data_IF_919360113900
#
_entry.id   IF_919360113900
#
_cell.length_a   1.000
_cell.length_b   1.000
_cell.length_c   1.000
_cell.angle_alpha   90.00
_cell.angle_beta   90.00
_cell.angle_gamma   90.00
#
_symmetry.space_group_name_H-M   'P 1'
#
loop_
_entity.id
_entity.type
_entity.pdbx_description
1 polymer ?
#
# COMPACT_ATOMS: atom_id res chain seq x y z
N UNK A 1 44.11 48.71 8.72
CA UNK A 1 43.74 49.49 7.60
C UNK A 1 42.97 48.62 6.85
N UNK A 2 41.44 48.77 6.86
CA UNK A 2 40.42 48.22 6.21
C UNK A 2 40.49 46.88 5.70
N UNK A 3 39.84 46.04 6.28
CA UNK A 3 39.15 44.73 5.65
C UNK A 3 37.75 44.65 5.56
N UNK A 4 37.47 44.94 4.33
CA UNK A 4 35.74 45.40 3.62
C UNK A 4 34.99 43.66 3.84
N UNK A 5 34.44 43.41 4.76
CA UNK A 5 33.39 41.79 4.93
C UNK A 5 32.41 42.39 3.90
N UNK A 6 32.36 41.39 2.79
CA UNK A 6 31.55 41.28 2.41
C UNK A 6 30.05 40.25 2.60
N UNK A 7 29.97 40.36 3.43
CA UNK A 7 28.37 39.85 3.93
C UNK A 7 27.95 38.90 2.43
N UNK A 8 27.39 37.20 2.65
CA UNK A 8 26.76 36.72 1.83
C UNK A 8 25.36 37.06 1.58
N UNK A 9 24.69 37.86 0.60
CA UNK A 9 23.50 38.07 -0.04
C UNK A 9 22.79 37.14 0.47
N UNK A 10 21.60 36.86 1.53
CA UNK A 10 20.71 35.83 1.85
C UNK A 10 19.50 35.71 0.91
N UNK A 11 19.74 34.53 0.12
CA UNK A 11 19.00 35.27 -1.56
C UNK A 11 17.32 34.24 -0.48
N UNK A 12 16.27 34.99 -0.26
CA UNK A 12 14.74 34.58 -0.35
C UNK A 12 14.72 33.33 -1.17
N UNK A 13 13.12 33.04 -0.74
CA UNK A 13 12.91 31.90 -1.62
C UNK A 13 12.52 32.46 -3.08
N UNK A 14 12.80 31.50 -4.07
CA UNK A 14 12.53 31.56 -5.46
C UNK A 14 11.55 31.84 -5.54
N UNK A 15 11.16 33.16 -6.82
CA UNK A 15 9.61 32.93 -7.25
C UNK A 15 9.08 31.40 -7.73
N UNK A 16 7.83 30.86 -7.77
CA UNK A 16 7.30 29.72 -8.69
C UNK A 16 7.89 29.57 -10.20
N UNK A 17 7.77 30.72 -10.60
CA UNK A 17 8.66 31.08 -12.12
C UNK A 17 10.07 30.96 -12.37
N UNK A 18 10.54 31.51 -11.42
CA UNK A 18 12.60 31.15 -11.62
C UNK A 18 12.58 29.50 -10.86
N UNK A 19 11.40 29.43 -9.94
CA UNK A 19 11.89 27.78 -9.86
C UNK A 19 11.79 27.01 -10.57
N UNK A 20 10.96 26.35 -10.91
CA UNK A 20 10.16 25.93 -12.50
C UNK A 20 11.68 26.12 -13.61
N UNK A 21 11.95 27.01 -13.91
CA UNK A 21 13.15 27.34 -14.46
C UNK A 21 14.26 26.60 -14.06
N UNK A 22 14.61 26.88 -12.94
CA UNK A 22 15.82 26.50 -11.99
C UNK A 22 15.53 25.10 -12.36
N UNK A 23 14.63 24.28 -11.38
CA UNK A 23 14.43 22.72 -11.61
C UNK A 23 14.78 22.09 -13.59
N UNK A 24 14.32 22.79 -14.36
CA UNK A 24 14.49 22.44 -15.62
C UNK A 24 15.29 22.13 -16.25
N UNK A 25 16.35 23.40 -16.24
CA UNK A 25 17.82 23.56 -16.16
C UNK A 25 18.40 22.39 -15.52
N UNK A 26 18.18 22.28 -14.01
CA UNK A 26 19.06 21.23 -12.86
C UNK A 26 18.80 19.96 -14.20
N UNK A 27 17.83 19.73 -14.20
CA UNK A 27 17.28 18.38 -15.21
C UNK A 27 17.71 18.43 -16.35
N UNK A 28 18.61 19.30 -17.04
CA UNK A 28 18.98 19.27 -17.98
C UNK A 28 18.44 18.97 -19.31
N UNK A 29 16.58 19.83 -19.10
CA UNK A 29 15.92 19.50 -20.32
C UNK A 29 15.45 20.26 -20.80
N UNK A 30 15.54 20.54 -22.41
CA UNK A 30 15.09 21.36 -22.61
C UNK A 30 13.60 22.12 -22.18
N UNK A 31 12.91 23.50 -22.69
CA UNK A 31 11.88 23.76 -23.12
C UNK A 31 10.96 23.36 -24.09
N UNK A 32 11.04 22.72 -24.67
CA UNK A 32 10.49 21.99 -26.20
C UNK A 32 10.20 20.70 -25.41
N UNK A 33 11.06 19.88 -24.56
CA UNK A 33 11.18 18.87 -24.06
C UNK A 33 9.87 18.51 -22.90
N UNK A 34 9.84 20.00 -21.92
CA UNK A 34 9.01 19.91 -20.84
C UNK A 34 7.72 20.26 -21.39
N UNK A 35 7.65 21.17 -22.54
CA UNK A 35 6.11 21.51 -22.47
C UNK A 35 5.69 20.18 -23.31
N UNK A 36 6.09 19.37 -23.96
CA UNK A 36 5.68 18.39 -24.93
C UNK A 36 5.20 16.89 -23.41
N UNK A 37 5.94 17.21 -22.29
CA UNK A 37 5.43 16.13 -21.49
C UNK A 37 4.09 16.54 -20.72
N UNK A 38 4.11 18.29 -20.57
CA UNK A 38 2.64 18.34 -19.80
C UNK A 38 1.71 18.77 -20.59
N UNK A 39 1.87 18.44 -22.39
CA UNK A 39 0.89 19.01 -23.09
C UNK A 39 0.99 20.25 -23.09
N UNK A 40 1.39 21.21 -23.26
CA UNK A 40 1.36 22.90 -23.62
C UNK A 40 2.76 23.27 -24.99
N UNK A 41 2.29 24.51 -25.62
CA UNK A 41 3.23 24.91 -26.40
C UNK A 41 4.54 25.35 -25.81
N UNK A 42 5.38 25.12 -26.51
CA UNK A 42 6.82 25.88 -25.78
C UNK A 42 6.88 27.44 -25.03
N UNK A 43 5.82 27.93 -26.08
CA UNK A 43 5.60 29.65 -25.94
C UNK A 43 4.88 29.68 -24.52
N UNK A 44 3.75 28.66 -24.34
CA UNK A 44 3.63 28.64 -22.97
C UNK A 44 3.79 28.63 -21.61
N UNK A 45 4.93 27.07 -22.04
CA UNK A 45 5.75 26.76 -20.83
C UNK A 45 6.78 28.15 -20.98
N UNK A 46 7.24 28.98 -21.55
CA UNK A 46 8.28 30.20 -21.64
C UNK A 46 7.42 31.09 -20.92
N UNK A 47 5.98 31.35 -21.16
CA UNK A 47 5.49 32.74 -20.57
C UNK A 47 5.50 32.27 -18.67
N UNK A 48 4.90 30.99 -18.93
CA UNK A 48 5.08 30.36 -17.08
C UNK A 48 6.35 30.86 -15.96
N UNK A 49 7.41 30.29 -17.37
CA UNK A 49 8.81 30.53 -16.22
C UNK A 49 9.21 32.00 -16.60
N UNK A 50 8.77 32.45 -17.39
CA UNK A 50 8.83 34.07 -17.06
C UNK A 50 7.66 34.87 -16.32
N UNK A 51 6.77 34.17 -15.59
CA UNK A 51 5.86 34.95 -14.67
C UNK A 51 4.75 35.38 -15.41
N UNK A 52 4.94 35.84 -16.72
CA UNK A 52 3.63 36.01 -17.68
C UNK A 52 2.12 35.52 -17.62
N UNK A 53 1.93 34.34 -17.16
CA UNK A 53 1.19 34.08 -16.47
C UNK A 53 1.08 33.11 -15.43
N UNK A 54 -0.25 33.08 -14.63
CA UNK A 54 -0.25 32.21 -13.65
C UNK A 54 -0.27 30.53 -13.95
N UNK A 55 0.22 29.61 -12.56
CA UNK A 55 -0.11 28.79 -12.42
C UNK A 55 -0.85 28.22 -11.78
N UNK A 56 -1.61 27.85 -12.43
CA UNK A 56 -2.96 26.69 -11.82
C UNK A 56 -2.31 25.12 -10.83
N UNK A 57 -2.78 25.18 -10.03
CA UNK A 57 -2.06 23.78 -9.02
C UNK A 57 -2.06 22.31 -9.63
N UNK A 58 -3.30 22.49 -10.63
CA UNK A 58 -3.11 21.05 -11.14
C UNK A 58 -1.79 21.34 -12.39
N UNK A 59 -1.67 22.38 -12.80
CA UNK A 59 0.00 22.68 -14.05
C UNK A 59 0.50 22.33 -13.08
N UNK A 60 0.73 23.09 -12.00
CA UNK A 60 2.39 22.94 -11.00
C UNK A 60 2.02 21.55 -10.96
N UNK A 61 1.45 20.51 -10.26
CA UNK A 61 1.71 18.85 -10.05
C UNK A 61 2.10 18.24 -11.75
N UNK A 62 1.67 18.86 -13.09
CA UNK A 62 1.98 18.35 -14.07
C UNK A 62 3.53 18.81 -14.17
N UNK A 63 3.98 20.00 -13.93
CA UNK A 63 5.42 20.39 -14.04
C UNK A 63 6.31 19.60 -12.97
N UNK A 64 6.12 19.51 -11.93
CA UNK A 64 6.88 18.87 -10.44
C UNK A 64 7.04 17.50 -11.19
N UNK A 65 5.87 16.84 -11.54
CA UNK A 65 6.29 15.72 -12.11
C UNK A 65 6.91 15.35 -13.57
N UNK A 66 6.52 15.97 -14.43
CA UNK A 66 7.42 16.56 -15.64
C UNK A 66 9.28 16.28 -15.41
N UNK A 67 9.38 17.43 -14.56
CA UNK A 67 10.85 17.74 -13.99
C UNK A 67 11.63 16.89 -12.99
N UNK A 68 10.68 15.93 -12.37
CA UNK A 68 11.18 15.33 -11.37
C UNK A 68 11.39 15.76 -9.90
N UNK A 69 10.53 16.83 -9.78
CA UNK A 69 10.61 17.23 -8.65
C UNK A 69 9.41 17.53 -7.43
N UNK A 70 9.48 17.45 -5.95
CA UNK A 70 8.46 17.67 -5.33
C UNK A 70 7.93 18.97 -5.68
N UNK A 71 6.66 19.16 -6.01
CA UNK A 71 5.60 20.37 -6.47
C UNK A 71 5.91 21.81 -5.10
N UNK A 72 6.43 21.47 -4.23
CA UNK A 72 6.89 22.42 -3.08
C UNK A 72 7.99 23.15 -3.33
N UNK A 73 8.97 22.37 -3.81
CA UNK A 73 10.12 22.81 -5.01
C UNK A 73 9.81 23.94 -5.53
N UNK A 74 8.75 23.88 -6.28
CA UNK A 74 8.38 24.94 -7.77
C UNK A 74 7.48 25.91 -6.65
N UNK A 75 6.85 25.93 -5.94
CA UNK A 75 6.72 26.90 -5.07
C UNK A 75 7.61 28.50 -4.26
N UNK A 76 8.69 27.84 -4.17
CA UNK A 76 9.89 29.08 -3.84
C UNK A 76 10.38 28.35 -2.22
N UNK A 77 10.08 27.00 -1.76
CA UNK A 77 10.89 26.26 -1.25
C UNK A 77 11.92 26.64 -1.32
N UNK A 78 12.91 26.66 -0.07
CA UNK A 78 14.68 26.98 0.19
C UNK A 78 15.46 25.93 -1.12
N UNK A 79 16.14 26.65 -1.85
CA UNK A 79 17.28 26.31 -2.88
C UNK A 79 18.51 25.81 -1.46
N UNK A 80 18.47 24.89 -0.93
CA UNK A 80 19.29 24.47 0.09
C UNK A 80 20.07 23.43 -1.37
N UNK A 81 20.97 23.02 -2.00
CA UNK A 81 21.62 22.10 -2.85
C UNK A 81 21.62 21.01 -2.39
N UNK A 82 21.83 19.85 -3.91
CA UNK A 82 21.54 18.47 -3.78
C UNK A 82 23.06 18.06 -2.85
N UNK A 83 22.45 17.76 -1.90
CA UNK A 83 23.19 16.63 -1.14
C UNK A 83 22.57 15.47 -1.81
N UNK A 84 23.17 14.79 -2.12
CA UNK A 84 23.31 13.12 -2.31
C UNK A 84 22.56 12.40 -1.54
N UNK A 85 20.87 12.59 -2.00
CA UNK A 85 19.64 12.13 -0.61
C UNK A 85 20.13 10.46 -0.17
N UNK A 86 20.75 10.85 0.71
CA UNK A 86 20.62 9.68 1.60
C UNK A 86 19.73 9.43 1.31
N UNK A 87 18.75 8.17 1.58
CA UNK A 87 17.22 7.72 1.93
C UNK A 87 17.44 8.53 3.67
N UNK A 88 16.34 9.52 3.94
CA UNK A 88 16.45 9.51 5.16
C UNK A 88 15.89 8.67 5.68
N UNK A 89 16.44 8.70 7.09
CA UNK A 89 16.09 6.94 7.69
C UNK A 89 14.46 7.54 8.23
N UNK A 90 13.30 6.87 7.71
CA UNK A 90 12.04 6.74 8.21
C UNK A 90 12.10 7.46 9.53
N UNK A 91 11.45 8.56 9.48
CA UNK A 91 10.82 9.19 10.63
C UNK A 91 9.92 8.20 11.27
N UNK A 92 10.37 8.18 13.26
CA UNK A 92 9.93 6.48 13.97
C UNK A 92 8.48 6.78 13.27
N UNK A 93 8.34 5.49 12.90
CA UNK A 93 6.38 5.52 12.52
C UNK A 93 5.79 5.42 14.00
N UNK A 94 4.85 6.25 14.00
CA UNK A 94 3.82 6.71 15.11
C UNK A 94 3.37 5.00 14.75
N UNK A 95 3.90 4.04 16.14
CA UNK A 95 3.10 3.24 16.69
C UNK A 95 2.78 2.02 15.81
N UNK A 96 3.73 1.20 15.57
CA UNK A 96 3.51 -0.69 15.64
C UNK A 96 3.70 -0.44 16.85
N UNK A 97 2.73 -0.93 17.65
CA UNK A 97 3.27 -1.40 18.78
C UNK A 97 3.36 -2.81 19.23
N UNK A 98 4.16 -3.16 19.60
CA UNK A 98 4.88 -4.28 19.94
C UNK A 98 4.35 -5.42 19.40
N UNK A 99 5.23 -6.36 18.97
CA UNK A 99 4.67 -7.52 18.08
C UNK A 99 3.41 -8.96 18.96
N UNK A 100 2.18 -8.19 18.65
CA UNK A 100 1.26 -8.86 19.68
C UNK A 100 2.01 -10.32 20.28
N UNK A 101 1.90 -10.96 20.90
CA UNK A 101 1.93 -12.25 21.37
C UNK A 101 1.04 -13.53 20.77
N UNK A 102 1.59 -14.72 21.01
CA UNK A 102 0.34 -15.85 20.21
C UNK A 102 -0.97 -15.42 20.33
N UNK A 103 -1.53 -15.88 19.26
CA UNK A 103 -3.04 -15.97 19.44
C UNK A 103 -3.56 -14.40 19.12
N UNK A 104 -2.81 -13.29 19.20
CA UNK A 104 -3.52 -11.95 19.00
C UNK A 104 -3.58 -11.73 17.68
N UNK A 105 -3.11 -12.25 16.45
CA UNK A 105 -3.62 -12.25 14.97
C UNK A 105 -5.02 -11.77 14.70
N UNK A 106 -6.03 -12.75 15.97
CA UNK A 106 -7.62 -12.35 15.24
C UNK A 106 -7.89 -11.19 16.04
N UNK A 107 -7.19 -10.91 17.12
CA UNK A 107 -7.57 -9.49 17.60
C UNK A 107 -7.96 -8.01 16.43
N UNK A 108 -8.05 -7.77 16.42
CA UNK A 108 -8.44 -6.37 15.55
C UNK A 108 -9.41 -5.03 16.38
N UNK A 109 -8.08 -4.45 17.12
CA UNK A 109 -8.62 -3.17 17.52
C UNK A 109 -8.57 -1.91 16.46
N UNK A 110 -8.72 -0.62 17.06
CA UNK A 110 -8.94 0.24 16.16
C UNK A 110 -7.16 1.01 15.39
N UNK A 111 -7.52 1.22 13.93
CA UNK A 111 -6.19 0.51 13.56
C UNK A 111 -4.92 1.67 13.54
N UNK A 112 -5.64 2.65 14.51
CA UNK A 112 -4.68 4.28 15.11
C UNK A 112 -4.02 4.65 13.89
N UNK A 113 -4.91 4.84 12.91
CA UNK A 113 -4.78 5.22 11.22
C UNK A 113 -4.55 7.32 11.75
N UNK A 114 -4.07 8.09 11.49
CA UNK A 114 -3.68 9.25 11.55
C UNK A 114 -5.05 10.21 10.49
N UNK A 115 -5.32 11.25 11.31
CA UNK A 115 -6.92 11.73 10.70
C UNK A 115 -6.80 12.09 9.10
N UNK A 116 -5.31 12.24 8.35
CA UNK A 116 -5.13 12.11 6.74
C UNK A 116 -5.94 10.76 6.28
N UNK A 117 -5.03 9.66 6.87
CA UNK A 117 -4.81 8.42 6.58
C UNK A 117 -6.38 7.51 6.80
N UNK A 118 -7.10 8.02 7.88
CA UNK A 118 -8.85 8.03 7.68
C UNK A 118 -9.80 8.73 6.59
N UNK A 119 -9.50 9.52 6.55
CA UNK A 119 -10.27 10.42 5.41
C UNK A 119 -9.85 10.01 4.17
N UNK A 120 -8.64 9.82 3.91
CA UNK A 120 -8.02 9.05 2.92
C UNK A 120 -8.65 7.85 2.44
N UNK A 121 -8.89 6.52 3.26
CA UNK A 121 -9.75 5.62 3.40
C UNK A 121 -10.98 5.37 3.17
N UNK A 122 -11.72 6.43 3.72
CA UNK A 122 -12.96 6.94 3.79
C UNK A 122 -13.17 7.04 2.21
N UNK A 123 -12.81 8.45 1.49
CA UNK A 123 -13.07 8.72 -0.14
C UNK A 123 -12.34 7.92 -0.56
N UNK A 124 -10.97 7.24 -0.81
CA UNK A 124 -11.11 6.42 -1.92
C UNK A 124 -12.27 4.73 -2.01
N UNK A 125 -12.52 4.72 -0.65
CA UNK A 125 -13.94 3.94 -0.81
C UNK A 125 -15.02 4.15 -1.69
N UNK A 126 -14.74 5.21 -1.07
CA UNK A 126 -16.50 5.90 -1.48
C UNK A 126 -16.24 6.60 -3.39
N UNK A 127 -15.03 7.03 -3.65
CA UNK A 127 -15.29 7.88 -4.98
C UNK A 127 -13.86 7.27 -5.60
N UNK A 128 -13.26 6.54 -5.14
CA UNK A 128 -12.25 6.31 -5.39
C UNK A 128 -10.87 7.23 -5.51
N UNK A 129 -9.59 6.23 -6.15
CA UNK A 129 -8.45 7.38 -5.86
C UNK A 129 -8.20 8.67 -6.37
N UNK A 130 -8.79 8.19 -8.23
CA UNK A 130 -8.95 9.60 -8.72
C UNK A 130 -10.10 10.58 -8.54
N UNK A 131 -10.87 10.10 -8.38
CA UNK A 131 -12.28 11.42 -7.99
C UNK A 131 -11.94 11.81 -6.58
N UNK A 132 -10.86 11.27 -5.64
CA UNK A 132 -10.45 12.31 -4.75
C UNK A 132 -9.64 13.66 -5.09
N UNK A 133 -9.86 14.46 -4.31
CA UNK A 133 -9.45 15.44 -4.42
C UNK A 133 -8.46 15.94 -2.83
N UNK A 134 -7.27 16.47 -3.19
CA UNK A 134 -6.15 16.98 -2.01
C UNK A 134 -7.34 18.37 -1.20
N UNK A 135 -7.90 18.42 -1.34
CA UNK A 135 -9.10 19.38 -0.73
C UNK A 135 -9.84 18.84 -0.38
N UNK A 136 -10.65 18.01 -0.75
CA UNK A 136 -11.50 16.98 -0.38
C UNK A 136 -10.92 16.11 1.31
N UNK A 137 -9.55 15.57 0.62
CA UNK A 137 -8.71 14.80 1.83
C UNK A 137 -8.62 16.47 3.08
N UNK A 138 -8.26 17.04 2.67
CA UNK A 138 -7.78 18.07 4.00
C UNK A 138 -8.73 18.35 4.83
N UNK A 139 -9.97 18.61 3.62
CA UNK A 139 -11.30 19.46 4.52
C UNK A 139 -12.06 18.00 5.09
N UNK A 140 -11.61 16.93 4.75
CA UNK A 140 -12.46 15.43 5.25
C UNK A 140 -11.61 15.17 7.07
N UNK A 141 -10.44 14.95 6.69
CA UNK A 141 -9.62 15.03 7.56
C UNK A 141 -9.49 16.20 8.80
N UNK A 142 -10.30 17.05 8.66
CA UNK A 142 -10.00 18.23 9.76
C UNK A 142 -8.67 19.43 9.52
N UNK A 143 -8.25 19.67 8.53
CA UNK A 143 -7.18 20.15 8.35
C UNK A 143 -6.96 21.08 6.84
N UNK A 144 -5.87 21.73 7.13
CA UNK A 144 -5.82 23.01 5.90
C UNK A 144 -4.70 22.07 4.79
N UNK A 145 -5.09 22.30 3.35
CA UNK A 145 -4.22 21.71 2.63
C UNK A 145 -2.77 21.62 3.00
N UNK A 146 -1.99 23.16 3.60
CA UNK A 146 -1.21 23.01 3.91
C UNK A 146 -0.25 22.05 5.14
N UNK A 147 -1.35 21.93 6.02
CA UNK A 147 -1.20 20.92 7.15
C UNK A 147 -1.18 19.48 6.37
N UNK A 148 -1.61 19.05 5.27
CA UNK A 148 -2.02 17.87 4.66
C UNK A 148 -0.42 17.53 4.42
N UNK A 149 0.41 18.48 3.27
CA UNK A 149 1.09 18.57 2.97
C UNK A 149 2.29 18.49 3.55
N UNK A 150 2.08 18.99 5.11
CA UNK A 150 3.45 18.39 6.33
C UNK A 150 3.72 17.15 6.48
N UNK A 151 2.27 16.35 6.21
CA UNK A 151 2.37 14.93 6.89
C UNK A 151 2.64 14.15 5.38
N UNK A 152 2.21 14.47 4.38
CA UNK A 152 2.27 13.79 3.05
C UNK A 152 2.78 14.73 1.98
N UNK A 153 3.91 14.37 1.17
CA UNK A 153 4.40 14.72 -0.19
C UNK A 153 3.11 15.18 -1.10
N UNK A 154 2.60 14.36 -1.46
CA UNK A 154 1.14 13.83 -2.20
C UNK A 154 0.11 12.88 -2.08
N UNK A 155 -1.04 13.03 -2.51
CA UNK A 155 -1.62 12.13 -2.36
C UNK A 155 -1.43 11.00 -2.99
N UNK A 156 -0.09 10.40 -3.30
CA UNK A 156 0.39 9.06 -4.23
C UNK A 156 0.68 8.68 -3.01
N UNK A 157 1.56 8.91 -2.03
CA UNK A 157 2.04 9.13 -0.88
C UNK A 157 1.65 8.60 0.07
N UNK A 158 0.20 8.97 0.73
CA UNK A 158 -1.08 8.64 1.27
C UNK A 158 -1.09 7.27 0.31
N UNK A 159 -1.97 7.04 -0.51
CA UNK A 159 -2.02 5.80 -1.06
C UNK A 159 -1.09 5.30 -0.92
N UNK A 160 0.40 5.04 -1.32
CA UNK A 160 1.34 4.19 -0.55
C UNK A 160 1.20 3.88 0.65
N UNK A 161 1.29 4.25 1.61
CA UNK A 161 0.98 4.65 2.83
C UNK A 161 -0.13 3.20 3.37
N UNK A 162 -1.06 3.66 2.65
CA UNK A 162 -2.04 3.06 2.94
C UNK A 162 -1.55 1.19 2.78
N UNK A 163 -1.02 0.83 1.72
CA UNK A 163 -1.15 -0.23 1.19
C UNK A 163 -0.18 -0.42 1.94
N UNK A 164 0.93 0.17 2.33
CA UNK A 164 1.96 -0.28 2.86
C UNK A 164 1.72 -0.98 4.51
N UNK A 165 0.86 0.10 5.32
CA UNK A 165 0.22 -0.38 6.30
C UNK A 165 -0.53 -1.90 6.08
N UNK A 166 -1.12 -1.85 4.67
CA UNK A 166 -2.36 -2.98 4.54
C UNK A 166 -1.10 -4.35 4.45
N UNK A 167 -0.36 -4.03 3.76
CA UNK A 167 0.45 -5.59 3.27
C UNK A 167 1.80 -5.42 4.75
N UNK A 168 1.98 -4.72 5.89
CA UNK A 168 2.56 -4.96 7.10
C UNK A 168 1.93 -6.13 7.76
N UNK A 169 0.10 -5.60 8.00
CA UNK A 169 -0.93 -6.00 8.98
C UNK A 169 -0.88 -7.47 8.12
N UNK A 170 -1.11 -7.82 6.57
CA UNK A 170 -1.23 -9.13 6.51
C UNK A 170 -0.33 -9.77 6.49
N UNK A 171 0.65 -9.53 6.30
CA UNK A 171 2.57 -10.30 6.75
C UNK A 171 2.28 -11.00 8.22
N UNK A 172 2.32 -9.56 8.46
CA UNK A 172 2.02 -10.30 10.07
C UNK A 172 1.29 -11.35 10.37
N UNK A 173 0.03 -11.01 9.92
CA UNK A 173 -1.17 -12.18 10.59
C UNK A 173 -0.90 -13.64 10.36
N UNK A 174 -0.50 -13.54 8.92
CA UNK A 174 -0.51 -14.82 8.75
C UNK A 174 1.08 -15.37 8.66
N UNK A 175 1.94 -14.82 9.27
CA UNK A 175 3.14 -15.79 9.84
C UNK A 175 2.77 -16.06 11.12
N UNK A 176 2.12 -15.34 11.98
CA UNK A 176 1.49 -15.26 13.33
C UNK A 176 0.45 -16.73 13.33
N UNK A 177 -0.45 -16.79 12.69
CA UNK A 177 -1.30 -17.76 12.35
C UNK A 177 -0.53 -19.04 12.09
N UNK A 178 0.55 -18.93 11.03
CA UNK A 178 1.16 -19.98 10.90
C UNK A 178 2.07 -20.87 11.74
N UNK A 179 1.89 -20.10 12.20
CA UNK A 179 3.31 -20.36 13.76
C UNK A 179 2.43 -21.12 14.80
N UNK A 180 1.31 -20.99 14.59
CA UNK A 180 0.47 -21.54 16.00
C UNK A 180 0.13 -23.16 15.29
N UNK A 181 0.03 -23.46 14.25
CA UNK A 181 -0.52 -24.63 13.50
C UNK A 181 0.51 -25.83 13.80
N UNK A 182 -0.01 -26.88 14.33
CA UNK A 182 0.84 -28.32 14.14
C UNK A 182 1.03 -28.79 13.00
N UNK A 183 1.01 -29.23 12.31
CA UNK A 183 0.42 -30.21 11.16
C UNK A 183 0.32 -29.11 9.77
N UNK A 184 0.33 -29.00 8.67
CA UNK A 184 0.08 -28.36 7.66
C UNK A 184 -0.84 -28.43 7.17
N UNK A 185 -1.69 -29.12 7.57
CA UNK A 185 -3.99 -28.87 7.28
C UNK A 185 -3.92 -27.72 8.41
N UNK A 186 -3.47 -27.87 9.89
CA UNK A 186 -4.01 -27.05 10.55
C UNK A 186 -3.07 -25.34 10.23
N UNK A 187 -1.61 -25.26 9.70
CA UNK A 187 -1.24 -24.00 9.39
C UNK A 187 -1.65 -23.62 8.01
N UNK A 188 -2.35 -24.39 6.76
CA UNK A 188 -3.29 -24.05 5.72
C UNK A 188 -4.30 -23.15 6.49
N UNK A 189 -5.18 -23.83 7.19
CA UNK A 189 -6.37 -23.67 8.09
C UNK A 189 -6.31 -22.57 8.38
N UNK A 190 -5.27 -21.96 9.36
CA UNK A 190 -4.95 -20.92 9.97
C UNK A 190 -4.54 -19.54 9.48
N UNK A 191 -3.78 -20.15 8.22
CA UNK A 191 -3.88 -18.77 7.51
C UNK A 191 -5.02 -18.19 6.66
N UNK A 192 -5.53 -19.16 6.00
CA UNK A 192 -7.19 -18.73 5.38
C UNK A 192 -7.97 -18.19 6.29
N UNK A 193 -7.78 -18.74 7.65
CA UNK A 193 -8.92 -17.63 8.63
C UNK A 193 -8.00 -16.02 8.88
N UNK A 194 -6.88 -16.06 9.04
CA UNK A 194 -6.47 -14.59 9.11
C UNK A 194 -6.37 -14.32 7.75
N UNK A 195 -6.14 -14.41 6.67
CA UNK A 195 -6.70 -13.97 5.47
C UNK A 195 -8.48 -13.21 5.56
N UNK A 196 -9.15 -14.19 5.95
CA UNK A 196 -10.41 -14.00 5.73
C UNK A 196 -11.05 -13.20 6.67
N UNK A 197 -10.37 -13.04 8.30
CA UNK A 197 -10.26 -12.01 9.30
C UNK A 197 -9.72 -10.59 8.75
N UNK A 198 -8.63 -10.84 7.97
CA UNK A 198 -8.32 -9.28 7.99
C UNK A 198 -9.44 -8.92 6.33
N UNK A 199 -9.63 -9.50 5.62
CA UNK A 199 -10.66 -9.02 4.60
C UNK A 199 -12.14 -9.05 5.31
N UNK A 200 -12.65 -8.88 6.87
CA UNK A 200 -13.77 -8.46 6.58
C UNK A 200 -13.71 -7.47 7.59
N UNK A 201 -12.43 -7.58 9.02
CA UNK A 201 -12.38 -6.59 9.94
C UNK A 201 -11.60 -5.22 9.00
N UNK A 202 -10.69 -5.53 8.35
CA UNK A 202 -10.28 -4.16 7.35
C UNK A 202 -10.49 -4.10 6.16
N UNK A 203 -12.12 -4.58 6.14
CA UNK A 203 -12.38 -4.62 4.70
C UNK A 203 -12.09 -3.47 3.77
N UNK A 204 -12.21 -2.33 3.80
CA UNK A 204 -11.99 -0.98 3.36
C UNK A 204 -10.57 -1.04 3.13
N UNK A 205 -9.30 -1.84 3.65
CA UNK A 205 -7.65 -2.00 3.20
C UNK A 205 -8.11 -2.73 2.01
N UNK A 206 -8.48 -3.54 2.44
CA UNK A 206 -8.89 -5.09 1.02
C UNK A 206 -9.55 -4.39 0.19
N UNK A 207 -10.73 -3.79 0.00
CA UNK A 207 -11.01 -3.60 -1.43
C UNK A 207 -9.88 -2.14 -1.74
N UNK A 208 -9.49 -0.99 -0.96
CA UNK A 208 -8.49 -0.55 -1.62
C UNK A 208 -7.21 -1.08 -2.15
N UNK A 209 -6.67 -2.27 -1.37
CA UNK A 209 -5.84 -3.30 -2.38
C UNK A 209 -6.31 -3.91 -3.53
N UNK A 210 -7.56 -3.97 -3.60
CA UNK A 210 -8.23 -4.81 -4.52
C UNK A 210 -8.02 -3.75 -6.38
N UNK A 211 -8.22 -2.00 -5.89
CA UNK A 211 -9.04 -1.90 -6.46
C UNK A 211 -7.64 -0.56 -7.28
N UNK A 212 -7.22 -0.10 -6.39
CA UNK A 212 -6.17 0.65 -6.61
C UNK A 212 -4.68 0.92 -7.09
N UNK A 213 -4.54 -0.38 -6.92
CA UNK A 213 -3.06 -0.80 -7.33
C UNK A 213 -2.59 -0.63 -8.89
N UNK A 214 -4.16 -0.44 -9.56
CA UNK A 214 -3.35 0.62 -11.15
C UNK A 214 -2.87 2.19 -11.00
N UNK A 215 -3.55 2.79 -9.94
CA UNK A 215 -3.58 4.24 -9.52
C UNK A 215 -1.63 4.50 -8.70
N UNK A 216 -0.93 3.06 -9.13
CA UNK A 216 0.27 3.30 -8.32
C UNK A 216 1.19 3.70 -9.67
N UNK A 217 2.41 4.42 -8.96
CA UNK A 217 3.27 5.16 -9.60
C UNK A 217 4.30 3.68 -9.59
N UNK A 218 4.51 3.60 -11.00
CA UNK A 218 5.59 2.37 -11.22
C UNK A 218 6.47 1.60 -10.31
N UNK A 219 7.25 2.47 -9.84
CA UNK A 219 7.86 2.30 -8.71
C UNK A 219 7.09 1.44 -7.54
N UNK A 220 6.00 1.90 -7.01
CA UNK A 220 5.33 1.46 -6.01
C UNK A 220 4.36 0.37 -6.37
N UNK A 221 4.20 0.57 -7.50
CA UNK A 221 3.20 -0.71 -7.97
C UNK A 221 4.11 -1.93 -8.29
N UNK A 222 5.74 -1.84 -8.75
CA UNK A 222 6.32 -2.96 -8.58
C UNK A 222 6.68 -3.35 -7.31
N UNK A 223 7.11 -2.70 -6.33
CA UNK A 223 7.41 -2.76 -4.83
C UNK A 223 6.28 -3.84 -4.09
N UNK A 224 4.95 -2.93 -3.97
CA UNK A 224 3.89 -3.76 -3.42
C UNK A 224 3.48 -4.94 -4.31
N UNK A 225 3.94 -4.91 -5.22
CA UNK A 225 3.08 -6.17 -5.99
C UNK A 225 4.45 -7.39 -5.76
N UNK A 226 5.58 -6.90 -5.59
CA UNK A 226 5.93 -8.28 -5.32
C UNK A 226 5.65 -8.66 -3.40
N UNK A 227 5.13 -7.31 -2.31
CA UNK A 227 4.92 -7.85 -1.42
C UNK A 227 3.88 -8.59 -1.37
N UNK A 228 3.13 -8.35 -1.66
CA UNK A 228 1.48 -9.48 -2.66
C UNK A 228 2.25 -10.82 -3.11
N UNK A 229 2.97 -11.10 -3.73
CA UNK A 229 3.41 -12.02 -4.43
C UNK A 229 4.25 -13.35 -3.22
N UNK A 230 5.20 -12.53 -2.70
CA UNK A 230 5.49 -12.78 -1.43
C UNK A 230 4.50 -13.74 0.12
N UNK A 231 3.46 -12.89 0.10
CA UNK A 231 2.38 -13.35 0.75
C UNK A 231 1.81 -15.07 0.26
N UNK A 232 1.71 -14.65 -0.75
CA UNK A 232 0.76 -15.68 -1.68
C UNK A 232 2.28 -17.25 -1.50
N UNK A 233 3.69 -16.52 -1.79
CA UNK A 233 4.27 -17.86 -2.18
C UNK A 233 4.09 -18.18 -0.32
N UNK A 234 4.12 -17.98 0.92
CA UNK A 234 3.63 -18.62 2.17
C UNK A 234 2.88 -18.96 2.22
N UNK A 235 1.58 -18.92 1.14
CA UNK A 235 0.35 -19.73 1.36
C UNK A 235 0.82 -21.21 0.21
N UNK A 236 0.88 -21.17 -0.86
CA UNK A 236 1.73 -22.24 -1.92
C UNK A 236 3.25 -22.99 -1.62
N UNK A 237 3.47 -22.53 -0.36
CA UNK A 237 4.95 -23.13 0.37
C UNK A 237 4.09 -24.32 1.21
N UNK A 238 3.68 -23.11 1.89
CA UNK A 238 2.67 -24.30 3.51
C UNK A 238 2.37 -25.57 2.17
N UNK A 239 0.88 -26.07 1.15
CA UNK A 239 0.08 -25.85 0.62
C UNK A 239 1.23 -27.21 -0.22
N UNK A 240 2.50 -26.91 -0.74
CA UNK A 240 3.28 -27.81 -0.97
C UNK A 240 3.98 -28.22 -0.19
N UNK A 241 4.43 -28.08 1.06
CA UNK A 241 4.87 -28.93 1.72
C UNK A 241 4.36 -29.79 2.95
N UNK A 242 2.85 -29.61 3.08
CA UNK A 242 1.65 -30.49 3.59
C UNK A 242 1.47 -31.65 2.70
N UNK A 243 1.35 -31.24 0.86
CA UNK A 243 1.15 -32.68 0.14
C UNK A 243 2.44 -33.58 -0.22
N UNK A 244 3.53 -32.75 0.74
CA UNK A 244 4.56 -33.35 0.08
C UNK A 244 4.48 -34.80 1.27
N UNK A 245 4.43 -34.12 2.56
CA UNK A 245 4.23 -35.14 3.63
C UNK A 245 3.00 -36.06 3.62
N UNK A 246 2.15 -35.92 1.98
CA UNK A 246 0.86 -36.55 2.26
C UNK A 246 -0.20 -36.32 2.95
N UNK A 247 -0.02 -35.01 3.57
CA UNK A 247 -1.23 -34.76 4.32
C UNK A 247 -2.75 -34.06 3.36
N UNK A 248 -2.34 -33.70 2.18
CA UNK A 248 -2.83 -33.53 1.42
C UNK A 248 -3.07 -33.80 0.17
N UNK A 249 -4.31 -34.28 -1.29
CA UNK A 249 -3.95 -34.86 -2.03
C UNK A 249 -4.24 -33.88 -3.45
N UNK A 250 -4.41 -32.75 -3.30
CA UNK A 250 -4.67 -32.11 -4.94
C UNK A 250 -3.53 -32.38 -5.81
N UNK A 251 -4.12 -32.29 -7.13
CA UNK A 251 -3.38 -32.52 -8.28
C UNK A 251 -2.62 -31.40 -8.49
N UNK A 252 -3.44 -30.35 -8.00
CA UNK A 252 -3.08 -28.75 -8.34
C UNK A 252 -2.64 -27.63 -7.46
N UNK A 253 -1.79 -27.93 -6.43
CA UNK A 253 -1.48 -27.27 -5.30
C UNK A 253 -1.88 -25.69 -5.65
N UNK A 254 -0.68 -25.08 -6.31
CA UNK A 254 -0.46 -23.81 -6.94
C UNK A 254 -1.77 -23.67 -7.49
N UNK A 255 -2.61 -23.90 -7.85
CA UNK A 255 -3.46 -23.49 -8.91
C UNK A 255 -4.66 -23.14 -7.56
N UNK A 256 -4.96 -24.27 -7.09
CA UNK A 256 -6.29 -24.11 -5.69
C UNK A 256 -5.65 -23.06 -4.64
N UNK A 257 -4.53 -23.13 -3.91
CA UNK A 257 -3.68 -21.87 -3.60
C UNK A 257 -4.02 -20.61 -4.03
N UNK A 258 -3.97 -20.40 -5.10
CA UNK A 258 -4.53 -19.09 -5.60
C UNK A 258 -6.07 -18.86 -5.88
N UNK A 259 -6.50 -19.97 -6.02
CA UNK A 259 -8.15 -19.71 -5.93
C UNK A 259 -8.48 -19.09 -4.50
N UNK A 260 -7.66 -19.84 -2.94
CA UNK A 260 -7.58 -19.86 -2.16
C UNK A 260 -7.80 -18.23 -1.81
N UNK A 261 -6.54 -17.86 -2.28
CA UNK A 261 -6.11 -16.09 -1.63
C UNK A 261 -7.37 -15.57 -2.27
N UNK A 262 -7.68 -15.60 -3.61
CA UNK A 262 -8.65 -14.48 -4.79
C UNK A 262 -10.12 -14.68 -4.33
N UNK A 263 -10.24 -16.67 -3.71
CA UNK A 263 -11.88 -15.92 -2.31
C UNK A 263 -12.11 -15.27 -1.38
N UNK A 264 -10.74 -15.10 -0.90
CA UNK A 264 -10.07 -13.90 0.43
C UNK A 264 -10.23 -12.97 0.36
N UNK A 265 -9.67 -12.78 -0.51
CA UNK A 265 -9.48 -11.17 -1.12
C UNK A 265 -10.70 -11.01 -1.83
N UNK A 266 -11.70 -11.14 -2.47
CA UNK A 266 -13.19 -11.10 -2.59
C UNK A 266 -14.07 -10.94 -1.29
N UNK A 267 -13.60 -11.23 -0.72
CA UNK A 267 -14.64 -11.13 0.67
C UNK A 267 -14.80 -9.27 1.23
N UNK A 268 -13.54 -8.86 0.78
CA UNK A 268 -14.04 -7.09 0.80
C UNK A 268 -15.23 -6.32 0.27
N UNK A 269 -15.09 -7.02 -1.32
CA UNK A 269 -16.49 -6.54 -1.91
C UNK A 269 -17.65 -6.45 -1.20
N UNK A 270 -18.23 -8.13 -0.97
CA UNK A 270 -19.32 -8.04 -0.33
C UNK A 270 -19.42 -8.68 1.13
N UNK A 271 -19.08 -8.46 1.99
CA UNK A 271 -18.87 -8.64 3.58
C UNK A 271 -19.47 -7.37 3.72
N UNK A 272 -20.25 -7.03 4.83
CA UNK A 272 -20.94 -6.35 5.39
C UNK A 272 -20.93 -6.60 7.07
N UNK A 273 -20.63 -6.17 8.10
CA UNK A 273 -20.61 -5.73 9.29
C UNK A 273 -21.92 -6.40 9.76
N UNK A 274 -23.07 -5.64 8.97
CA UNK A 274 -24.59 -6.22 9.87
C UNK A 274 -25.13 -7.23 9.12
N UNK A 275 -24.50 -7.92 7.83
CA UNK A 275 -24.85 -8.75 7.29
C UNK A 275 -25.64 -10.12 7.72
N UNK A 276 -25.61 -10.43 9.32
CA UNK A 276 -26.29 -11.40 9.64
C UNK A 276 -25.33 -12.65 9.86
N UNK A 277 -24.15 -12.68 9.81
CA UNK A 277 -22.58 -13.69 9.41
C UNK A 277 -21.58 -12.93 10.00
N UNK A 278 -21.11 -13.36 11.46
CA UNK A 278 -19.94 -13.11 11.95
C UNK A 278 -18.61 -12.99 11.11
N UNK A 279 -17.15 -11.90 11.59
CA UNK A 279 -16.63 -12.15 10.40
C UNK A 279 -16.21 -13.78 10.45
N UNK A 280 -15.80 -13.79 11.95
CA UNK A 280 -15.79 -15.31 12.81
C UNK A 280 -16.26 -16.82 12.05
N UNK A 281 -17.22 -16.64 12.24
CA UNK A 281 -18.42 -17.77 11.12
C UNK A 281 -17.69 -17.86 9.64
N UNK A 282 -17.41 -16.61 9.30
CA UNK A 282 -16.84 -16.60 7.76
C UNK A 282 -15.42 -17.15 7.86
N UNK A 283 -14.80 -16.57 8.41
CA UNK A 283 -13.17 -17.17 8.53
C UNK A 283 -13.21 -18.56 8.48
N UNK A 284 -13.95 -18.68 9.53
CA UNK A 284 -14.09 -20.22 9.67
C UNK A 284 -14.71 -21.49 8.74
N UNK A 285 -15.56 -21.00 7.94
CA UNK A 285 -16.40 -21.30 6.99
C UNK A 285 -15.41 -21.47 5.93
N UNK A 286 -15.10 -20.56 5.35
CA UNK A 286 -13.19 -20.10 4.44
C UNK A 286 -12.41 -20.66 4.56
N UNK A 287 -12.10 -21.48 6.20
CA UNK A 287 -10.43 -22.41 6.28
C UNK A 287 -11.39 -24.08 5.96
N UNK A 288 -12.46 -24.01 6.05
CA UNK A 288 -13.12 -25.72 6.03
C UNK A 288 -13.26 -25.69 4.29
N UNK A 289 -13.82 -24.37 3.39
CA UNK A 289 -13.48 -24.67 1.87
C UNK A 289 -12.50 -24.71 1.29
N UNK A 290 -11.16 -23.83 1.87
CA UNK A 290 -10.07 -24.02 1.66
C UNK A 290 -9.47 -25.71 1.42
N UNK A 291 -9.90 -26.34 2.68
CA UNK A 291 -9.48 -27.92 3.20
C UNK A 291 -10.15 -28.88 2.09
N UNK A 292 -11.34 -28.94 1.70
CA UNK A 292 -12.38 -28.97 0.67
C UNK A 292 -11.25 -29.00 -0.38
N UNK A 293 -10.82 -27.95 -0.70
CA UNK A 293 -10.47 -28.02 -1.95
C UNK A 293 -8.98 -28.60 -2.55
N UNK A 294 -8.50 -28.78 -1.40
CA UNK A 294 -7.03 -29.04 -1.00
C UNK A 294 -7.21 -30.70 -0.90
N UNK A 295 -8.07 -31.42 -0.64
CA UNK A 295 -8.37 -33.08 -0.31
C UNK A 295 -7.84 -33.33 1.15
N UNK A 296 -8.06 -33.15 1.75
CA UNK A 296 -7.38 -33.63 3.10
C UNK A 296 -7.32 -35.03 3.19
N UNK A 297 -5.85 -35.62 2.84
CA UNK A 297 -5.43 -37.16 2.78
C UNK A 297 -6.45 -37.47 4.21
N UNK A 298 -7.68 -38.45 4.38
CA UNK A 298 -8.10 -39.24 5.72
C UNK A 298 -7.26 -40.40 5.74
N UNK A 299 -6.55 -40.35 6.97
CA UNK A 299 -5.33 -41.36 7.67
C UNK A 299 -6.11 -42.69 7.19
N UNK A 300 -5.50 -43.45 6.11
CA UNK A 300 -6.01 -44.59 6.05
C UNK A 300 -5.95 -45.26 7.91
N UNK A 301 -7.42 -45.68 8.00
CA UNK A 301 -7.51 -46.53 9.43
C UNK A 301 -6.65 -47.98 9.31
N UNK A 302 -5.53 -47.86 9.93
CA UNK A 302 -5.21 -48.93 10.30
C UNK A 302 -6.18 -50.37 9.77
N UNK A 303 -5.94 -50.89 8.78
CA UNK A 303 -6.65 -52.43 9.42
C UNK A 303 -5.60 -53.54 10.11
N UNK A 304 -6.29 -53.16 11.48
CA UNK A 304 -6.42 -53.49 12.58
C UNK A 304 -6.39 -55.52 12.17
N UNK A 305 -5.76 -56.11 11.63
CA UNK A 305 -5.90 -57.46 11.35
C UNK A 305 -7.13 -58.23 12.08
N UNK A 306 -7.98 -58.92 11.31
CA UNK A 306 -9.15 -59.65 11.42
C UNK A 306 -8.20 -61.07 10.84
N UNK A 307 -7.53 -61.49 11.84
CA UNK A 307 -7.18 -63.28 11.69
C UNK A 307 -8.49 -63.50 11.09
N UNK A 308 -8.68 -64.64 10.41
CA UNK A 308 -9.37 -65.44 10.00
C UNK A 308 -9.10 -66.58 11.64
N UNK A 309 -10.19 -67.03 12.01
CA UNK A 309 -10.18 -68.09 12.62
C UNK A 309 -11.16 -68.99 11.84
N UNK A 310 -10.27 -70.09 11.49
CA UNK A 310 -10.46 -71.35 10.55
C UNK A 310 -10.95 -72.26 11.83
#
# INVERSE_FOLDING_TARGET
MLNSMLDPIAHGPLPPHEAIRAARRAGGLSLREVARRIGVSPATLSALENGRTGISVGRLTDLASALGVPAHDLLGGSAAAPALLRPAAPAPRPGMRETPGPGRWREFGPPGFDPVLTAAIALFVEIGYHGTTVRALAQRAGTSVPGLYHHYRDKQEVLVRILDLTMEDLHWRIRAARAEGRDGVERVRLIVEALALFHTHRRELGFIGASEMRSLLPVDRTRIARSRSELQQIVDDEIAAAAAAGELTTPHPRMVGRAITTMCTGISQWYRENGGVSAEEIAAQYGEFALDMLDVAVPALRQSGVEAFS
#
